data_IF_946869592618
#
_entry.id   IF_946869592618
#
_cell.length_a   1.000
_cell.length_b   1.000
_cell.length_c   1.000
_cell.angle_alpha   90.00
_cell.angle_beta   90.00
_cell.angle_gamma   90.00
#
_symmetry.space_group_name_H-M   'P 1'
#
loop_
_entity.id
_entity.type
_entity.pdbx_description
1 polymer ?
#
# COMPACT_ATOMS: atom_id res chain seq x y z
N UNK A 1 -20.31 -5.42 29.34
CA UNK A 1 -19.73 -6.45 28.92
C UNK A 1 -18.38 -7.04 29.91
N UNK A 2 -18.27 -8.05 30.56
CA UNK A 2 -17.27 -8.83 31.12
C UNK A 2 -16.29 -8.84 30.30
N UNK A 3 -14.49 -8.50 30.89
CA UNK A 3 -13.57 -8.48 30.44
C UNK A 3 -12.86 -9.97 30.02
N UNK A 4 -13.77 -11.16 30.40
CA UNK A 4 -13.36 -12.14 30.53
C UNK A 4 -13.24 -13.28 29.27
N UNK A 5 -13.55 -12.25 28.23
CA UNK A 5 -13.00 -13.04 26.55
C UNK A 5 -11.54 -12.93 26.47
N UNK A 6 -10.82 -10.82 26.96
CA UNK A 6 -10.07 -10.30 26.34
C UNK A 6 -9.32 -11.24 27.20
N UNK A 7 -9.54 -11.10 28.56
CA UNK A 7 -8.98 -11.97 29.30
C UNK A 7 -8.12 -13.59 29.28
N UNK A 8 -9.74 -14.23 28.38
CA UNK A 8 -9.25 -15.70 28.03
C UNK A 8 -8.02 -15.92 27.04
N UNK A 9 -7.87 -14.63 26.09
CA UNK A 9 -7.46 -14.71 24.45
C UNK A 9 -5.87 -14.35 25.17
N UNK A 10 -5.78 -13.58 26.04
CA UNK A 10 -4.38 -12.95 26.49
C UNK A 10 -3.68 -14.53 27.24
N UNK A 11 -4.57 -15.15 28.29
CA UNK A 11 -3.87 -16.49 28.31
C UNK A 11 -3.74 -17.40 27.79
N UNK A 12 -4.40 -17.27 26.79
CA UNK A 12 -4.04 -18.49 25.57
C UNK A 12 -2.76 -18.31 24.65
N UNK A 13 -2.42 -17.16 24.51
CA UNK A 13 -1.25 -16.61 24.02
C UNK A 13 -0.80 -15.54 24.86
N UNK A 14 -0.13 -16.08 25.83
CA UNK A 14 1.14 -15.47 26.49
C UNK A 14 2.28 -14.41 25.91
N UNK A 15 2.82 -15.08 24.48
CA UNK A 15 4.26 -14.34 24.41
C UNK A 15 3.64 -14.14 22.91
N UNK A 16 4.44 -13.78 21.78
CA UNK A 16 4.47 -13.31 20.70
C UNK A 16 3.79 -12.02 20.25
N UNK A 17 3.25 -11.51 18.95
CA UNK A 17 2.26 -10.59 18.67
C UNK A 17 0.43 -11.41 19.02
N UNK A 18 -0.21 -10.32 18.94
CA UNK A 18 -1.60 -10.65 19.90
C UNK A 18 -2.33 -9.61 18.71
N UNK A 19 -3.18 -9.38 18.06
CA UNK A 19 -4.13 -8.69 17.13
C UNK A 19 -5.49 -9.02 18.14
N UNK A 20 -6.40 -8.27 18.44
CA UNK A 20 -7.48 -8.35 19.09
C UNK A 20 -8.37 -7.39 18.43
N UNK A 21 -9.07 -7.91 17.57
CA UNK A 21 -10.56 -7.01 17.25
C UNK A 21 -11.30 -6.46 18.60
N UNK A 22 -11.50 -5.13 18.92
CA UNK A 22 -11.56 -4.51 19.73
C UNK A 22 -12.76 -3.96 20.46
N UNK A 23 -13.83 -3.43 18.55
CA UNK A 23 -15.02 -2.58 18.81
C UNK A 23 -16.45 -3.34 18.94
N UNK A 24 -16.01 -4.54 18.97
CA UNK A 24 -17.11 -5.44 19.08
C UNK A 24 -18.57 -4.69 19.59
N UNK A 25 -18.58 -4.01 20.56
CA UNK A 25 -19.17 -3.03 21.23
C UNK A 25 -19.12 -1.38 21.43
N UNK A 26 -17.88 -1.41 21.75
CA UNK A 26 -17.37 -0.01 22.05
C UNK A 26 -15.92 -0.09 22.49
N UNK A 27 -15.01 0.37 21.14
CA UNK A 27 -13.74 0.49 20.97
C UNK A 27 -12.99 1.16 22.24
N UNK A 28 -13.93 2.17 22.65
CA UNK A 28 -13.03 3.52 23.44
C UNK A 28 -13.19 2.69 25.35
N UNK A 29 -14.14 2.45 25.39
CA UNK A 29 -14.52 1.24 26.84
C UNK A 29 -13.74 0.07 26.42
N UNK A 30 -13.28 -0.63 25.57
CA UNK A 30 -12.40 -1.77 25.55
C UNK A 30 -10.91 -1.59 25.82
N UNK A 31 -10.73 -0.11 25.21
CA UNK A 31 -9.10 0.51 25.64
C UNK A 31 -9.15 1.11 26.81
N UNK A 32 -10.26 1.55 27.21
CA UNK A 32 -9.82 2.55 28.52
C UNK A 32 -9.78 1.42 29.50
N UNK A 33 -10.96 0.83 29.51
CA UNK A 33 -11.75 0.07 30.74
C UNK A 33 -10.73 -1.42 30.82
N UNK A 34 -10.99 -2.39 29.51
CA UNK A 34 -10.59 -3.70 29.85
C UNK A 34 -8.85 -3.58 29.96
N UNK A 35 -8.24 -3.54 28.19
CA UNK A 35 -7.01 -2.96 28.01
C UNK A 35 -6.08 -2.54 28.61
N UNK A 36 -6.14 -0.91 28.92
CA UNK A 36 -5.50 0.11 29.99
C UNK A 36 -5.82 0.17 31.27
N UNK A 37 -6.78 -0.60 31.64
CA UNK A 37 -7.16 -0.76 33.36
C UNK A 37 -7.33 -1.90 33.76
N UNK A 38 -8.10 -2.94 33.66
CA UNK A 38 -7.83 -3.99 34.64
C UNK A 38 -6.92 -5.24 33.90
N UNK A 39 -6.59 -5.00 32.67
CA UNK A 39 -5.32 -5.92 32.35
C UNK A 39 -4.29 -5.46 31.74
N UNK A 40 -4.03 -4.09 32.10
CA UNK A 40 -3.05 -3.09 31.90
C UNK A 40 -1.41 -4.06 32.53
N UNK A 41 -1.33 -4.19 33.62
CA UNK A 41 -0.57 -4.43 33.99
C UNK A 41 0.13 -5.92 33.80
N UNK A 42 -0.90 -7.47 33.23
CA UNK A 42 -1.07 -8.41 32.22
C UNK A 42 0.04 -8.00 30.94
N UNK A 43 -0.25 -6.95 30.29
CA UNK A 43 0.01 -6.26 28.77
C UNK A 43 1.01 -6.16 29.60
N UNK A 44 2.20 -5.16 30.14
CA UNK A 44 3.41 -4.43 30.33
C UNK A 44 4.10 -5.85 30.49
N UNK A 45 3.67 -6.88 31.14
CA UNK A 45 4.57 -8.10 31.85
C UNK A 45 4.42 -9.06 30.49
N UNK A 46 3.86 -8.77 29.11
CA UNK A 46 3.77 -9.55 28.10
C UNK A 46 5.59 -9.36 27.56
N UNK A 47 5.94 -10.84 27.24
CA UNK A 47 6.67 -11.12 26.33
C UNK A 47 6.49 -11.33 24.65
N UNK A 48 6.10 -10.03 24.92
CA UNK A 48 5.13 -10.25 23.32
C UNK A 48 4.23 -8.33 23.05
N UNK A 49 3.79 -8.49 21.82
CA UNK A 49 2.86 -7.28 21.59
C UNK A 49 1.48 -7.49 21.55
N UNK A 50 0.47 -7.05 22.14
CA UNK A 50 -1.22 -6.65 21.97
C UNK A 50 -1.28 -5.64 20.91
N UNK A 51 -1.66 -6.10 19.86
CA UNK A 51 -2.26 -5.10 18.71
C UNK A 51 -3.63 -5.06 18.92
N UNK A 52 -4.08 -3.99 19.21
CA UNK A 52 -5.53 -3.28 19.27
C UNK A 52 -6.07 -2.81 17.92
N UNK A 53 -7.24 -3.88 17.75
CA UNK A 53 -7.75 -3.63 16.43
C UNK A 53 -9.19 -3.15 16.43
N UNK A 54 -9.45 -1.32 16.25
CA UNK A 54 -10.56 -1.01 15.93
C UNK A 54 -10.64 -1.63 14.28
N UNK A 55 -11.85 -1.30 13.67
CA UNK A 55 -12.48 -2.16 12.99
C UNK A 55 -13.61 -1.49 12.46
N UNK A 56 -14.43 -0.74 12.55
CA UNK A 56 -15.38 0.55 12.15
C UNK A 56 -15.32 2.27 12.96
N UNK A 57 -16.28 2.54 12.17
CA UNK A 57 -16.02 3.45 12.23
C UNK A 57 -15.35 5.05 11.25
N UNK A 58 -15.11 6.22 11.57
CA UNK A 58 -14.07 6.94 10.86
C UNK A 58 -12.72 6.83 11.17
N UNK A 59 -11.97 6.25 10.58
CA UNK A 59 -10.36 5.83 10.71
C UNK A 59 -9.57 6.99 11.74
N UNK A 60 -9.49 8.08 11.22
CA UNK A 60 -8.77 9.31 11.54
C UNK A 60 -9.12 9.73 13.26
N UNK A 61 -10.46 9.71 13.08
CA UNK A 61 -11.59 10.00 14.89
C UNK A 61 -10.96 9.36 15.72
N UNK A 62 -11.47 7.41 15.48
CA UNK A 62 -11.00 6.83 16.03
C UNK A 62 -9.72 6.25 16.83
N UNK A 63 -8.71 6.77 15.81
CA UNK A 63 -7.16 6.52 15.84
C UNK A 63 -6.92 7.62 17.47
N UNK A 64 -7.44 8.94 16.31
CA UNK A 64 -6.96 10.20 17.45
C UNK A 64 -7.43 9.89 19.12
N UNK A 65 -8.50 9.46 19.23
CA UNK A 65 -9.31 9.53 20.28
C UNK A 65 -8.59 7.52 21.19
N UNK A 66 -8.43 6.69 20.19
CA UNK A 66 -7.85 5.00 21.07
C UNK A 66 -6.16 5.83 21.62
N UNK A 67 -5.88 6.46 20.83
CA UNK A 67 -4.26 6.81 20.80
C UNK A 67 -4.12 7.83 22.15
N UNK A 68 -5.33 9.01 22.46
CA UNK A 68 -5.54 9.55 23.67
C UNK A 68 -5.75 8.73 24.62
N UNK A 69 -6.15 7.85 24.67
CA UNK A 69 -6.90 7.01 26.06
C UNK A 69 -5.47 6.22 26.30
N UNK A 70 -5.06 5.48 25.18
CA UNK A 70 -3.85 4.69 25.11
C UNK A 70 -2.41 5.37 26.07
N UNK A 71 -2.46 6.44 25.55
CA UNK A 71 -0.98 7.45 26.25
C UNK A 71 -1.66 7.99 27.63
N UNK A 72 -2.77 8.15 28.15
CA UNK A 72 -3.48 8.29 29.43
C UNK A 72 -3.29 7.12 30.40
N UNK A 73 -3.64 6.02 30.01
CA UNK A 73 -3.92 4.47 30.46
C UNK A 73 -2.14 3.77 30.25
N UNK A 74 -1.51 3.88 29.65
CA UNK A 74 -0.51 3.17 29.43
C UNK A 74 1.17 4.67 29.58
N UNK A 75 0.73 5.54 29.21
CA UNK A 75 1.91 6.51 28.92
C UNK A 75 2.27 6.13 28.16
N UNK A 76 3.79 7.01 27.48
CA UNK A 76 4.57 7.06 25.95
C UNK A 76 6.21 7.81 26.30
N UNK A 77 6.82 7.13 25.38
CA UNK A 77 8.43 8.22 25.83
C UNK A 77 7.84 8.87 24.86
N UNK A 78 9.06 9.51 24.51
CA UNK A 78 9.14 10.56 23.06
C UNK A 78 10.55 10.11 22.69
N UNK A 79 10.47 9.49 21.19
CA UNK A 79 11.52 9.46 20.21
C UNK A 79 12.58 10.85 20.05
N UNK A 80 13.54 10.30 19.07
CA UNK A 80 14.62 11.09 18.17
C UNK A 80 13.89 12.27 17.62
N UNK A 81 12.54 11.82 16.96
CA UNK A 81 12.25 12.68 16.50
C UNK A 81 11.09 13.90 17.00
N UNK A 82 10.65 13.58 18.30
CA UNK A 82 9.87 14.58 19.17
C UNK A 82 8.52 13.82 18.93
N UNK A 83 8.63 12.42 18.55
CA UNK A 83 6.52 12.17 18.24
C UNK A 83 6.73 11.03 19.85
N UNK A 84 5.34 10.65 20.30
CA UNK A 84 4.90 10.08 21.47
C UNK A 84 4.95 8.39 20.72
N UNK A 85 5.62 7.81 21.84
CA UNK A 85 5.96 6.31 21.62
C UNK A 85 5.07 5.18 22.93
N UNK A 86 3.90 4.48 22.09
CA UNK A 86 3.60 3.35 23.46
C UNK A 86 4.50 2.44 23.70
N UNK A 87 4.76 2.15 24.88
CA UNK A 87 5.57 0.86 25.71
C UNK A 87 5.47 -0.16 24.40
N UNK A 88 6.48 -1.15 24.18
CA UNK A 88 6.83 -1.94 23.23
C UNK A 88 5.74 -3.19 23.27
N UNK A 89 4.94 -3.12 24.47
CA UNK A 89 4.03 -4.46 24.82
C UNK A 89 2.54 -4.02 24.23
N UNK A 90 2.77 -3.04 23.63
CA UNK A 90 1.34 -2.40 22.96
C UNK A 90 1.15 -1.54 22.04
N UNK A 91 0.32 -2.07 21.10
CA UNK A 91 0.63 -1.13 19.46
C UNK A 91 -0.70 -0.96 19.02
N UNK A 92 -1.06 -0.38 17.63
CA UNK A 92 -2.86 -0.64 16.90
C UNK A 92 -2.36 -1.07 15.72
N UNK A 93 -3.43 -1.42 15.39
CA UNK A 93 -3.89 -1.71 13.62
C UNK A 93 -5.16 -1.50 13.16
N UNK A 94 -5.24 -0.25 11.91
CA UNK A 94 -6.54 0.05 11.67
C UNK A 94 -6.59 -0.36 10.57
N UNK A 95 -7.59 -1.23 10.36
CA UNK A 95 -7.91 -2.65 9.21
C UNK A 95 -9.46 -2.07 8.31
N UNK A 96 -10.10 -1.31 9.04
CA UNK A 96 -11.10 -0.78 8.16
C UNK A 96 -11.20 0.49 7.25
N UNK A 97 -11.26 1.08 6.70
CA UNK A 97 -11.94 2.05 5.77
C UNK A 97 -10.00 2.90 5.34
N UNK A 98 -9.40 1.28 4.77
CA UNK A 98 -7.70 1.92 4.70
C UNK A 98 -7.51 1.69 3.22
N UNK A 99 -7.43 2.88 2.60
CA UNK A 99 -7.02 2.63 1.02
C UNK A 99 -6.29 4.21 0.49
N UNK A 100 -5.67 3.88 -0.49
CA UNK A 100 -4.18 4.95 -0.83
C UNK A 100 -4.74 6.61 -0.66
N UNK A 101 -5.93 6.80 -0.52
CA UNK A 101 -6.31 8.12 -0.15
C UNK A 101 -6.53 8.28 1.01
N UNK A 102 -6.51 7.21 2.22
CA UNK A 102 -7.41 7.12 3.72
C UNK A 102 -6.12 7.57 4.50
N UNK A 103 -5.03 6.77 3.73
CA UNK A 103 -3.83 6.35 4.47
C UNK A 103 -3.13 7.83 4.89
N UNK A 104 -2.38 8.81 3.53
CA UNK A 104 -2.02 9.86 4.05
C UNK A 104 -2.90 11.28 5.09
N UNK A 105 -4.48 10.69 4.73
CA UNK A 105 -4.50 11.24 6.16
C UNK A 105 -4.92 11.10 7.72
N UNK A 106 -4.79 10.08 7.73
CA UNK A 106 -4.56 9.23 8.72
C UNK A 106 -3.02 9.74 9.32
N UNK A 107 -1.94 9.50 8.81
CA UNK A 107 -0.48 9.98 9.28
C UNK A 107 -0.23 11.59 9.07
N UNK A 108 -1.36 11.80 8.60
CA UNK A 108 -1.14 13.58 9.03
C UNK A 108 -2.08 13.90 9.85
N UNK A 109 -3.06 13.28 10.55
CA UNK A 109 -3.73 13.60 11.78
C UNK A 109 -2.52 13.37 12.80
N UNK A 110 -2.15 12.23 12.57
CA UNK A 110 -1.07 11.11 13.77
C UNK A 110 0.37 12.24 14.14
N UNK A 111 0.67 12.95 12.77
CA UNK A 111 1.68 13.94 12.86
C UNK A 111 1.48 15.13 13.56
N UNK A 112 0.76 15.87 13.13
CA UNK A 112 -0.02 16.84 14.21
C UNK A 112 -0.54 16.91 15.79
N UNK A 113 -0.83 15.22 15.82
CA UNK A 113 -0.95 15.02 17.09
C UNK A 113 0.07 14.44 18.01
N UNK A 114 1.52 14.32 17.42
CA UNK A 114 2.75 14.12 17.98
C UNK A 114 2.76 12.87 18.31
N UNK A 115 1.84 11.92 17.63
CA UNK A 115 2.15 10.16 17.64
C UNK A 115 2.81 9.70 16.44
N UNK A 116 3.92 8.66 16.89
CA UNK A 116 4.89 8.07 16.06
C UNK A 116 4.10 7.08 15.25
N UNK A 117 4.26 6.85 13.61
CA UNK A 117 3.99 6.18 12.94
C UNK A 117 4.69 5.02 13.55
N UNK A 118 5.53 4.39 14.53
CA UNK A 118 6.01 3.08 15.13
C UNK A 118 4.63 2.95 15.96
N UNK A 119 3.52 3.42 16.36
CA UNK A 119 2.68 2.37 17.17
C UNK A 119 1.72 2.72 16.43
N UNK A 120 1.34 2.45 14.98
CA UNK A 120 0.58 1.66 13.52
C UNK A 120 0.73 1.39 12.83
N UNK A 121 0.39 0.10 12.57
CA UNK A 121 0.29 -0.94 11.46
C UNK A 121 -1.23 -0.72 10.75
N UNK A 122 -1.38 -0.64 9.18
CA UNK A 122 -2.54 -0.31 8.18
C UNK A 122 -2.93 -1.95 7.75
N UNK A 123 -4.11 -2.42 8.01
CA UNK A 123 -4.44 -3.97 7.29
C UNK A 123 -5.48 -2.93 6.23
N UNK A 124 -4.88 -2.94 4.89
CA UNK A 124 -6.05 -2.50 3.85
C UNK A 124 -6.32 -4.18 2.93
N UNK A 125 -7.84 -4.29 2.84
CA UNK A 125 -8.44 -4.79 2.28
C UNK A 125 -8.78 -5.20 0.73
N UNK A 126 -10.41 -5.00 0.39
CA UNK A 126 -10.49 -4.98 -0.68
C UNK A 126 -10.18 -3.65 -1.57
N UNK A 127 -9.70 -2.65 -0.91
CA UNK A 127 -9.33 -1.42 -1.41
C UNK A 127 -7.69 -2.19 -2.06
N UNK A 128 -7.03 -2.70 -1.62
CA UNK A 128 -5.70 -3.39 -2.36
C UNK A 128 -5.91 -4.26 -3.30
N UNK A 129 -6.75 -5.21 -3.07
CA UNK A 129 -6.89 -6.27 -4.10
C UNK A 129 -7.99 -6.48 -5.03
N UNK A 130 -9.19 -5.39 -5.03
CA UNK A 130 -10.30 -5.69 -5.43
C UNK A 130 -10.66 -4.26 -6.31
N UNK A 131 -10.20 -2.99 -5.93
CA UNK A 131 -10.75 -2.09 -6.02
C UNK A 131 -9.70 -1.32 -7.39
N UNK A 132 -9.27 -2.22 -7.98
CA UNK A 132 -8.35 -2.00 -9.02
C UNK A 132 -8.52 -2.81 -10.39
N UNK A 133 -9.10 -1.98 -11.70
CA UNK A 133 -8.93 -2.61 -12.85
C UNK A 133 -7.97 -2.29 -13.63
N UNK A 134 -8.49 -2.84 -15.00
CA UNK A 134 -7.61 -2.66 -16.19
C UNK A 134 -7.24 -1.18 -16.60
N UNK A 135 -7.86 0.12 -16.01
CA UNK A 135 -8.05 1.21 -16.52
C UNK A 135 -7.06 1.88 -15.57
N UNK A 136 -7.15 1.53 -14.15
CA UNK A 136 -6.74 2.07 -13.02
C UNK A 136 -4.91 2.56 -13.45
N UNK A 137 -4.29 1.84 -14.63
CA UNK A 137 -3.14 1.92 -15.20
C UNK A 137 -2.77 2.07 -16.15
N UNK A 138 -4.46 1.96 -16.72
CA UNK A 138 -4.45 1.90 -18.38
C UNK A 138 -3.81 0.89 -19.42
N UNK A 139 -3.40 -0.50 -18.69
CA UNK A 139 -3.13 -1.66 -19.55
C UNK A 139 -3.61 -1.95 -20.84
N UNK A 140 -2.85 -1.87 -21.78
CA UNK A 140 -3.43 -1.87 -22.91
C UNK A 140 -2.32 -2.97 -23.86
N UNK A 141 -2.83 -3.95 -24.39
CA UNK A 141 -2.55 -4.24 -25.97
C UNK A 141 -2.93 -3.87 -27.02
N UNK A 142 -2.22 -3.97 -28.36
CA UNK A 142 -2.02 -3.07 -29.44
C UNK A 142 -0.81 -3.68 -30.41
N UNK A 143 -1.49 -4.05 -31.56
CA UNK A 143 -0.72 -4.07 -32.70
C UNK A 143 -0.03 -3.02 -33.01
N UNK A 144 1.82 -2.94 -33.46
CA UNK A 144 2.31 -1.47 -33.73
C UNK A 144 2.80 -1.55 -35.31
N UNK A 145 3.54 -3.09 -35.87
CA UNK A 145 3.55 -3.26 -36.71
C UNK A 145 3.54 -4.56 -37.13
N UNK A 146 3.20 -4.53 -38.53
CA UNK A 146 3.03 -6.60 -39.46
C UNK A 146 3.69 -5.98 -40.67
N UNK A 147 4.01 -7.45 -40.72
CA UNK A 147 4.70 -8.08 -42.28
C UNK A 147 3.39 -8.66 -43.18
N UNK A 148 3.71 -7.96 -44.27
CA UNK A 148 2.22 -8.04 -45.10
C UNK A 148 3.57 -8.36 -46.42
N UNK A 149 3.17 -9.57 -46.96
CA UNK A 149 4.22 -10.21 -48.47
C UNK A 149 5.48 -9.74 -48.50
N UNK A 150 6.40 -9.63 -47.26
CA UNK A 150 7.45 -9.50 -47.63
C UNK A 150 7.98 -7.79 -47.00
N UNK A 151 7.22 -7.00 -47.10
CA UNK A 151 7.17 -5.77 -46.93
C UNK A 151 6.97 -5.70 -45.16
N UNK A 152 6.89 -4.50 -44.66
CA UNK A 152 6.16 -4.26 -43.57
C UNK A 152 5.91 -2.43 -43.37
N UNK A 153 4.72 -2.14 -42.61
CA UNK A 153 3.85 -1.49 -42.27
C UNK A 153 3.80 -1.32 -40.78
N UNK A 154 3.77 0.22 -40.44
CA UNK A 154 3.56 1.08 -39.06
C UNK A 154 2.29 0.95 -38.89
N UNK A 155 1.76 -0.53 -37.76
CA UNK A 155 0.21 0.16 -37.39
C UNK A 155 0.18 1.13 -36.35
N UNK A 156 -1.14 1.59 -36.80
CA UNK A 156 -1.49 2.61 -35.67
C UNK A 156 -2.89 2.84 -35.13
N UNK A 157 -3.32 2.66 -33.81
CA UNK A 157 -4.37 3.42 -33.81
C UNK A 157 -4.33 4.86 -33.32
N UNK A 158 -5.16 5.94 -34.26
CA UNK A 158 -5.32 7.01 -33.92
C UNK A 158 -6.86 7.50 -33.92
N UNK A 159 -7.82 7.41 -33.28
CA UNK A 159 -9.22 7.44 -33.12
C UNK A 159 -9.49 9.13 -32.87
N UNK A 160 -10.44 9.66 -33.92
CA UNK A 160 -10.83 10.90 -33.77
C UNK A 160 -12.16 10.12 -32.67
N UNK A 161 -12.67 11.24 -31.37
CA UNK A 161 -13.56 11.52 -30.81
C UNK A 161 -14.09 12.31 -30.31
N UNK A 162 -15.50 12.70 -29.76
CA UNK A 162 -16.32 14.21 -29.71
C UNK A 162 -16.28 14.20 -28.12
N UNK A 163 -15.74 15.51 -27.80
CA UNK A 163 -15.97 16.18 -26.11
C UNK A 163 -17.19 16.96 -26.15
N UNK A 164 -16.72 16.78 -24.75
CA UNK A 164 -18.31 17.01 -24.05
C UNK A 164 -18.99 18.27 -24.62
N UNK A 165 -18.17 19.12 -25.26
CA UNK A 165 -19.00 20.41 -26.33
C UNK A 165 -19.35 19.86 -27.88
N UNK A 166 -19.36 18.73 -28.00
CA UNK A 166 -19.33 17.82 -29.61
C UNK A 166 -18.33 18.68 -30.49
N UNK A 167 -16.67 19.03 -29.70
CA UNK A 167 -16.25 19.15 -30.95
C UNK A 167 -15.22 17.75 -31.54
N UNK A 168 -14.64 17.88 -32.51
CA UNK A 168 -13.86 16.43 -32.88
C UNK A 168 -12.60 16.83 -32.15
N UNK A 169 -12.02 16.11 -31.60
CA UNK A 169 -10.52 15.90 -31.03
C UNK A 169 -9.67 14.80 -31.36
N UNK A 170 -8.31 14.63 -30.96
CA UNK A 170 -7.59 13.95 -30.91
C UNK A 170 -7.98 13.02 -29.64
N UNK A 171 -8.34 11.53 -30.07
CA UNK A 171 -8.48 10.61 -28.39
C UNK A 171 -7.27 10.39 -27.98
N UNK A 172 -7.19 10.63 -26.53
CA UNK A 172 -6.07 9.52 -26.02
C UNK A 172 -5.35 8.36 -25.93
N UNK A 173 -6.29 7.40 -26.77
CA UNK A 173 -6.47 6.48 -27.08
C UNK A 173 -5.12 5.97 -28.60
N UNK A 174 -4.74 7.04 -28.70
CA UNK A 174 -3.48 6.91 -29.65
C UNK A 174 -2.71 5.96 -29.28
N UNK A 175 -2.36 5.27 -30.16
CA UNK A 175 -1.31 4.29 -30.03
C UNK A 175 0.35 4.23 -30.43
N UNK A 176 1.39 3.75 -29.92
CA UNK A 176 2.61 3.90 -30.52
C UNK A 176 2.43 3.01 -31.90
N UNK A 177 3.25 3.06 -33.00
CA UNK A 177 3.76 2.37 -33.62
C UNK A 177 5.14 2.46 -34.46
N UNK A 178 5.30 0.95 -35.11
CA UNK A 178 6.72 0.37 -34.86
C UNK A 178 6.99 -1.29 -34.68
N UNK A 179 8.18 -1.76 -35.03
CA UNK A 179 8.74 -2.56 -33.96
C UNK A 179 9.94 -1.72 -32.73
N UNK A 180 9.81 -2.27 -31.10
CA UNK A 180 9.96 -1.32 -30.49
C UNK A 180 10.58 -1.31 -29.60
N UNK A 181 11.29 -0.48 -28.65
CA UNK A 181 12.51 -0.81 -27.85
C UNK A 181 12.18 -0.22 -26.69
N UNK A 182 13.00 -0.74 -25.64
CA UNK A 182 13.03 -0.02 -24.62
C UNK A 182 14.30 1.04 -24.02
N UNK A 183 14.39 2.04 -23.51
CA UNK A 183 15.79 2.20 -23.23
C UNK A 183 15.97 3.59 -21.98
N UNK A 184 16.69 3.02 -21.14
CA UNK A 184 17.38 4.19 -20.43
C UNK A 184 18.41 4.82 -19.94
N UNK A 185 17.97 6.29 -20.75
CA UNK A 185 18.88 7.54 -20.63
C UNK A 185 18.82 8.31 -19.66
N UNK A 186 20.08 8.61 -18.67
CA UNK A 186 19.57 9.45 -17.89
C UNK A 186 18.85 9.17 -16.72
N UNK A 187 18.62 8.39 -16.30
CA UNK A 187 17.54 7.38 -15.21
C UNK A 187 16.60 6.99 -15.53
N UNK A 188 15.87 7.67 -17.00
CA UNK A 188 14.44 7.48 -17.04
C UNK A 188 14.60 6.79 -18.59
N UNK A 189 13.21 5.95 -18.61
CA UNK A 189 12.48 5.44 -19.80
C UNK A 189 12.32 5.72 -20.87
N UNK A 190 12.04 5.69 -21.66
CA UNK A 190 11.67 5.83 -23.10
C UNK A 190 11.96 4.87 -24.00
N UNK A 191 10.13 4.76 -24.72
CA UNK A 191 9.80 3.45 -25.86
C UNK A 191 10.52 4.55 -27.02
N UNK A 192 11.19 3.91 -27.66
CA UNK A 192 11.58 4.31 -29.25
C UNK A 192 11.66 3.14 -30.20
N UNK A 193 11.65 3.91 -31.88
CA UNK A 193 12.08 2.84 -32.71
C UNK A 193 13.18 1.85 -32.43
N UNK A 194 12.90 0.79 -33.03
CA UNK A 194 14.09 -0.27 -32.89
C UNK A 194 15.24 0.29 -33.67
N UNK A 195 15.04 0.58 -34.50
CA UNK A 195 15.80 1.09 -35.74
C UNK A 195 16.64 2.51 -35.34
N UNK A 196 16.09 3.57 -34.40
CA UNK A 196 16.57 4.55 -33.78
C UNK A 196 17.75 4.59 -33.36
N UNK A 197 18.63 4.23 -33.02
CA UNK A 197 19.79 4.29 -32.43
C UNK A 197 20.35 2.95 -31.86
N UNK A 198 21.47 2.98 -31.02
CA UNK A 198 22.37 2.21 -30.94
C UNK A 198 22.01 1.96 -29.31
N UNK A 199 20.89 2.54 -28.93
CA UNK A 199 21.11 2.12 -27.66
C UNK A 199 20.40 0.49 -26.89
N UNK A 200 20.75 -0.17 -25.94
CA UNK A 200 20.80 -1.15 -25.47
C UNK A 200 19.19 -1.35 -25.42
N UNK A 201 18.45 -2.21 -25.70
CA UNK A 201 16.87 -2.58 -25.17
C UNK A 201 17.15 -3.37 -23.70
N UNK A 202 15.82 -2.48 -22.88
CA UNK A 202 15.92 -2.86 -21.88
C UNK A 202 14.87 -3.92 -22.01
N UNK A 203 14.28 -4.17 -22.63
CA UNK A 203 13.39 -5.37 -22.60
C UNK A 203 14.03 -6.68 -22.80
N UNK A 204 13.51 -7.89 -22.55
CA UNK A 204 14.19 -9.00 -22.72
C UNK A 204 13.27 -10.07 -23.11
N UNK A 205 13.74 -10.97 -24.06
CA UNK A 205 12.98 -12.21 -24.52
C UNK A 205 12.68 -12.77 -23.46
N UNK A 206 11.16 -13.66 -23.08
CA UNK A 206 10.85 -14.45 -21.81
C UNK A 206 10.17 -15.46 -22.43
N UNK A 207 9.54 -15.41 -23.46
CA UNK A 207 9.42 -16.66 -24.00
C UNK A 207 9.51 -16.18 -25.53
N UNK A 208 10.14 -17.75 -26.35
CA UNK A 208 10.17 -17.82 -27.67
C UNK A 208 9.78 -19.09 -28.30
N UNK A 209 8.88 -18.96 -29.04
CA UNK A 209 8.31 -20.45 -29.70
C UNK A 209 7.96 -21.49 -28.74
N UNK A 210 7.43 -21.14 -27.84
CA UNK A 210 6.46 -22.35 -27.07
C UNK A 210 7.53 -22.52 -25.49
N UNK A 211 8.67 -21.56 -25.46
CA UNK A 211 9.96 -21.88 -24.51
C UNK A 211 9.71 -21.22 -23.67
N UNK A 212 9.87 -20.57 -22.63
CA UNK A 212 9.92 -19.67 -21.60
C UNK A 212 11.74 -19.51 -21.24
N UNK A 213 12.05 -18.39 -21.53
CA UNK A 213 13.20 -17.70 -22.24
C UNK A 213 14.55 -17.46 -20.94
N UNK A 214 13.65 -17.16 -19.79
CA UNK A 214 13.96 -16.14 -18.68
C UNK A 214 12.71 -16.43 -17.63
N UNK A 215 13.26 -16.78 -16.53
CA UNK A 215 12.01 -16.97 -15.16
C UNK A 215 12.60 -15.93 -14.51
N UNK A 216 12.04 -15.22 -13.02
CA UNK A 216 13.01 -14.68 -12.23
C UNK A 216 12.17 -14.91 -10.73
N UNK A 217 12.99 -15.11 -9.90
CA UNK A 217 12.50 -15.78 -8.71
C UNK A 217 11.92 -14.17 -7.96
N UNK A 218 10.97 -14.60 -6.74
CA UNK A 218 9.94 -13.37 -6.26
C UNK A 218 10.89 -12.85 -5.49
N UNK A 219 12.12 -13.21 -5.12
CA UNK A 219 12.88 -12.48 -4.32
C UNK A 219 14.09 -11.12 -4.97
N UNK A 220 14.40 -11.67 -6.50
CA UNK A 220 14.52 -10.53 -7.40
C UNK A 220 13.69 -9.20 -8.31
N UNK A 221 12.34 -10.28 -8.10
CA UNK A 221 11.07 -8.77 -8.32
C UNK A 221 11.27 -8.06 -7.11
N UNK A 222 11.63 -8.34 -5.66
CA UNK A 222 11.08 -7.36 -5.03
C UNK A 222 12.72 -6.37 -4.41
N UNK A 223 13.59 -6.98 -4.70
CA UNK A 223 14.93 -6.37 -5.02
C UNK A 223 15.10 -4.84 -5.83
N UNK A 224 14.37 -5.32 -7.56
CA UNK A 224 14.00 -4.32 -8.24
C UNK A 224 13.26 -3.30 -7.74
N UNK A 225 11.94 -3.86 -7.34
CA UNK A 225 10.71 -2.97 -6.80
C UNK A 225 11.04 -1.85 -5.45
N UNK A 226 12.42 -1.96 -4.78
CA UNK A 226 13.01 -1.76 -3.78
C UNK A 226 12.76 0.17 -4.10
N UNK A 227 12.45 1.07 -3.53
CA UNK A 227 12.11 2.55 -3.53
C UNK A 227 13.68 2.79 -3.25
N UNK A 228 14.37 3.70 -3.74
CA UNK A 228 15.72 4.21 -3.80
C UNK A 228 15.48 5.37 -2.75
N UNK A 229 14.96 5.31 -1.20
CA UNK A 229 15.18 6.22 -0.65
C UNK A 229 15.36 7.79 -0.53
N UNK A 230 16.04 8.13 -1.95
CA UNK A 230 16.86 9.32 -1.62
C UNK A 230 15.55 10.46 -2.53
N UNK A 231 14.23 10.82 -2.30
CA UNK A 231 13.42 11.35 -3.04
C UNK A 231 12.07 11.98 -1.97
N UNK A 232 12.42 12.25 -0.93
CA UNK A 232 11.44 12.39 0.47
C UNK A 232 12.56 13.51 1.25
N UNK A 233 12.86 14.66 0.42
CA UNK A 233 13.53 15.79 1.48
C UNK A 233 12.32 16.72 1.60
#
# INVERSE_FOLDING_TARGET
>A
MNNRFFQHVLNAYPQGILACVSDSYNIFNAVENYWGTALKEQILQRNGTLVIRPDSGDPVKTLRKVFEILFAKFGFTINSKGYKVLPPQIRVIQGDGIDIDTIPNIYQALKLSKISAENLVLGMGGALLQKVNRDTQKFALKCSYAELNGDWVNVKKQPIEMNDKGELVKSFKTSKAGKLKLVKTHGQYQTIDIYSNNHVDELQTVFEDGVVTKTYTFEEIRERAKINTLQFA
#
